data_IF_246919398579
#
_entry.id   IF_246919398579
#
_cell.length_a   1.000
_cell.length_b   1.000
_cell.length_c   1.000
_cell.angle_alpha   90.00
_cell.angle_beta   90.00
_cell.angle_gamma   90.00
#
_symmetry.space_group_name_H-M   'P 1'
#
loop_
_entity.id
_entity.type
_entity.pdbx_description
1 polymer ?
#
# COMPACT_ATOMS: atom_id res chain seq x y z
N UNK A 1 27.81 11.89 0.42
CA UNK A 1 27.23 12.84 -0.07
C UNK A 1 25.62 12.60 -0.86
N UNK A 2 25.32 11.51 -1.48
CA UNK A 2 24.11 11.22 -1.73
C UNK A 2 23.09 10.74 -0.66
N UNK A 3 23.31 10.06 0.67
CA UNK A 3 22.69 9.88 1.92
C UNK A 3 22.24 11.01 2.05
N UNK A 4 22.66 12.40 2.08
CA UNK A 4 22.30 13.67 2.87
C UNK A 4 21.58 14.12 1.96
N UNK A 5 21.91 14.12 0.45
CA UNK A 5 21.07 14.83 -0.37
C UNK A 5 19.31 13.76 -0.65
N UNK A 6 19.58 12.85 -0.10
CA UNK A 6 18.34 11.49 -0.09
C UNK A 6 17.27 12.12 1.55
N UNK A 7 18.27 12.34 2.23
CA UNK A 7 17.42 12.81 3.61
C UNK A 7 16.92 14.35 3.23
N UNK A 8 17.71 15.22 2.78
CA UNK A 8 17.19 16.75 2.39
C UNK A 8 15.81 16.35 1.14
N UNK A 9 15.91 16.16 0.19
CA UNK A 9 14.85 15.93 -0.61
C UNK A 9 13.65 14.93 0.20
N UNK A 10 13.98 13.73 0.92
CA UNK A 10 13.44 13.53 1.11
C UNK A 10 11.99 13.89 2.52
N UNK A 11 12.90 15.20 3.21
CA UNK A 11 12.12 15.97 4.43
C UNK A 11 11.76 17.41 3.23
N UNK A 12 12.29 17.97 2.44
CA UNK A 12 11.59 18.39 1.43
C UNK A 12 10.41 17.79 1.05
N UNK A 13 10.27 16.84 0.41
CA UNK A 13 9.09 16.46 -0.07
C UNK A 13 7.98 16.13 1.15
N UNK A 14 8.27 15.35 2.12
CA UNK A 14 7.55 14.93 3.16
C UNK A 14 7.03 16.28 4.21
N UNK A 15 7.43 17.77 3.97
CA UNK A 15 6.75 19.18 4.68
C UNK A 15 5.80 18.91 3.30
N UNK A 16 6.03 19.22 2.11
CA UNK A 16 5.31 19.60 0.54
C UNK A 16 3.89 18.36 1.02
N UNK A 17 4.48 17.43 1.48
CA UNK A 17 3.17 16.69 1.63
C UNK A 17 2.51 16.48 2.92
N UNK A 18 2.94 17.28 4.32
CA UNK A 18 1.92 17.67 4.53
C UNK A 18 1.73 18.82 4.82
N UNK A 19 1.62 20.07 4.55
CA UNK A 19 1.47 21.16 4.13
C UNK A 19 0.10 20.94 3.41
N UNK A 20 0.12 19.76 1.88
CA UNK A 20 -0.64 19.13 1.33
C UNK A 20 -2.35 18.59 2.01
N UNK A 21 -2.01 18.03 3.06
CA UNK A 21 -2.50 17.53 3.95
C UNK A 21 -2.74 16.32 3.54
N UNK A 22 -1.49 15.30 2.59
CA UNK A 22 -1.40 14.30 2.35
C UNK A 22 -0.65 13.38 3.74
N UNK A 23 -0.13 14.15 4.30
CA UNK A 23 0.86 13.41 5.59
C UNK A 23 0.33 14.09 6.84
N UNK A 24 0.03 13.36 8.50
CA UNK A 24 -0.11 13.74 9.66
C UNK A 24 1.52 14.31 9.88
N UNK A 25 1.93 15.15 10.86
CA UNK A 25 2.80 15.75 11.19
C UNK A 25 3.77 14.39 11.51
N UNK A 26 2.91 13.25 12.21
CA UNK A 26 4.25 11.84 12.64
C UNK A 26 4.02 11.40 11.19
N UNK A 27 3.92 11.21 10.23
CA UNK A 27 3.76 10.01 9.34
C UNK A 27 4.48 11.41 8.07
N UNK A 28 4.81 12.82 8.54
CA UNK A 28 5.95 13.60 8.20
C UNK A 28 7.30 12.96 7.82
N UNK A 29 7.38 12.83 9.66
CA UNK A 29 8.78 12.65 10.11
C UNK A 29 9.15 10.85 9.65
N UNK A 30 7.55 10.65 9.38
CA UNK A 30 8.25 8.75 9.31
C UNK A 30 8.57 8.87 7.33
N UNK A 31 7.90 9.73 6.24
CA UNK A 31 8.21 9.45 5.10
C UNK A 31 9.73 10.19 5.02
N UNK A 32 10.11 11.54 6.06
CA UNK A 32 11.47 11.88 5.62
C UNK A 32 12.30 10.91 5.95
N UNK A 33 11.88 9.91 6.60
CA UNK A 33 13.35 8.69 7.24
C UNK A 33 13.23 7.90 6.28
N UNK A 34 11.91 7.04 5.80
CA UNK A 34 11.37 6.26 5.15
C UNK A 34 12.40 6.76 3.48
N UNK A 35 11.84 7.50 3.00
CA UNK A 35 11.88 8.22 1.68
C UNK A 35 13.71 8.74 1.65
N UNK A 36 14.17 9.17 2.63
CA UNK A 36 15.42 9.35 3.10
C UNK A 36 16.22 8.54 2.82
N UNK A 37 16.11 7.44 3.31
CA UNK A 37 16.50 6.25 3.60
C UNK A 37 17.09 5.40 1.96
N UNK A 38 15.57 5.22 1.56
CA UNK A 38 15.16 4.79 -0.05
C UNK A 38 15.77 5.29 -1.19
N UNK A 39 16.10 6.92 -1.06
CA UNK A 39 16.81 7.58 -2.09
C UNK A 39 17.94 7.50 -1.56
N UNK A 40 18.84 7.81 -0.29
CA UNK A 40 19.92 8.32 0.05
C UNK A 40 20.63 7.14 -0.47
N UNK A 41 19.93 6.01 -0.07
CA UNK A 41 20.71 4.26 -0.32
C UNK A 41 20.60 3.62 -1.95
N UNK A 42 19.25 3.69 -2.68
CA UNK A 42 18.82 3.35 -3.59
C UNK A 42 19.30 3.77 -5.08
N UNK A 43 19.22 5.29 -4.59
CA UNK A 43 18.93 6.55 -5.80
C UNK A 43 17.81 6.83 -6.18
N UNK A 44 17.95 7.64 -7.90
CA UNK A 44 16.77 8.10 -8.45
C UNK A 44 15.64 7.16 -8.65
N UNK A 45 16.13 5.63 -9.16
CA UNK A 45 15.41 4.97 -9.30
C UNK A 45 14.50 4.25 -8.23
N UNK A 46 14.99 4.10 -6.94
CA UNK A 46 14.10 3.70 -5.71
C UNK A 46 13.16 4.77 -5.20
N UNK A 47 13.79 5.81 -5.19
CA UNK A 47 12.90 7.26 -5.30
C UNK A 47 11.95 7.33 -6.04
N UNK A 48 11.96 6.93 -6.97
CA UNK A 48 10.68 7.29 -8.51
C UNK A 48 9.56 6.27 -8.20
N UNK A 49 9.75 5.29 -7.96
CA UNK A 49 9.03 3.88 -7.72
C UNK A 49 8.26 4.53 -5.95
N UNK A 50 8.87 5.17 -4.89
CA UNK A 50 8.24 5.22 -3.93
C UNK A 50 7.42 6.36 -4.28
N UNK A 51 7.93 7.88 -5.29
CA UNK A 51 6.95 8.81 -5.28
C UNK A 51 5.65 8.36 -6.31
N UNK A 52 6.17 7.55 -7.44
CA UNK A 52 5.03 7.42 -8.28
C UNK A 52 3.69 6.38 -7.07
N UNK A 53 4.01 5.88 -6.38
CA UNK A 53 3.49 5.19 -5.37
C UNK A 53 2.44 6.18 -4.40
N UNK A 54 3.16 7.11 -3.72
CA UNK A 54 2.55 8.25 -3.01
C UNK A 54 2.00 9.22 -3.72
N UNK A 55 2.14 9.99 -4.88
CA UNK A 55 1.86 10.67 -5.26
C UNK A 55 0.54 10.43 -6.02
N UNK A 56 0.52 9.35 -6.82
CA UNK A 56 -0.62 8.94 -7.59
C UNK A 56 -1.80 8.40 -6.60
N UNK A 57 -1.36 7.61 -5.15
CA UNK A 57 -2.21 6.90 -4.71
C UNK A 57 -2.66 8.27 -3.42
N UNK A 58 -1.83 9.63 -3.44
CA UNK A 58 -2.89 10.41 -2.71
C UNK A 58 -3.36 11.51 -3.40
N UNK A 59 -3.29 11.60 -4.67
CA UNK A 59 -3.88 11.98 -5.67
C UNK A 59 -5.30 11.67 -6.11
N UNK A 60 -5.30 10.04 -5.83
CA UNK A 60 -6.73 9.68 -5.81
C UNK A 60 -6.99 9.69 -4.33
N UNK A 61 -6.73 9.33 -3.30
CA UNK A 61 -7.73 9.87 -2.17
C UNK A 61 -7.83 11.57 -1.69
N UNK A 62 -7.16 12.46 -2.70
CA UNK A 62 -7.94 13.97 -2.68
C UNK A 62 -8.89 14.26 -3.41
N UNK A 63 -8.92 13.70 -4.59
CA UNK A 63 -9.50 13.69 -5.66
C UNK A 63 -11.15 12.81 -5.15
N UNK A 64 -10.92 11.66 -4.64
CA UNK A 64 -12.13 10.92 -3.95
C UNK A 64 -12.64 11.18 -3.08
N UNK A 65 -12.49 12.14 -2.38
CA UNK A 65 -12.18 11.72 -0.81
C UNK A 65 -13.78 12.97 -0.37
N UNK A 66 -14.82 13.67 -0.99
CA UNK A 66 -15.87 13.80 -0.90
C UNK A 66 -17.02 12.32 -0.90
N UNK A 67 -16.60 11.57 -1.98
CA UNK A 67 -17.18 10.41 -2.70
C UNK A 67 -17.30 9.43 -1.73
N UNK A 68 -16.39 9.19 -0.72
CA UNK A 68 -16.34 8.74 0.16
C UNK A 68 -16.28 8.53 1.52
N UNK A 69 -16.36 9.74 1.94
CA UNK A 69 -17.29 10.68 3.53
C UNK A 69 -17.86 9.60 4.00
N UNK A 70 -19.48 9.09 3.56
CA UNK A 70 -19.94 7.98 3.97
C UNK A 70 -19.18 7.01 4.64
N UNK A 71 -18.25 6.21 3.94
CA UNK A 71 -17.69 5.19 4.42
C UNK A 71 -16.38 5.41 5.26
N UNK A 72 -16.53 7.24 5.52
CA UNK A 72 -15.21 7.06 7.11
C UNK A 72 -15.40 6.19 8.04
N UNK A 73 -16.62 5.79 8.07
CA UNK A 73 -16.83 5.32 9.86
C UNK A 73 -16.02 3.96 9.79
N UNK A 74 -16.18 3.54 8.64
CA UNK A 74 -16.01 1.67 8.84
C UNK A 74 -14.22 1.87 8.87
N UNK A 75 -13.37 3.01 8.47
CA UNK A 75 -12.23 2.96 8.58
C UNK A 75 -11.75 3.44 9.79
N UNK A 76 -10.12 2.63 10.36
CA UNK A 76 -9.71 3.39 11.63
C UNK A 76 -9.27 4.38 11.24
N UNK A 77 -8.47 5.07 9.92
CA UNK A 77 -7.77 5.93 9.68
C UNK A 77 -8.51 6.92 8.34
N UNK A 78 -8.17 8.22 8.85
CA UNK A 78 -8.55 9.43 7.97
C UNK A 78 -7.38 9.44 5.98
N UNK A 79 -8.15 9.89 5.37
CA UNK A 79 -6.66 10.28 4.48
C UNK A 79 -5.68 10.96 4.30
N UNK A 80 -5.48 11.60 5.84
CA UNK A 80 -4.25 11.62 6.38
C UNK A 80 -2.96 10.31 6.49
N UNK A 81 -2.17 9.95 5.60
CA UNK A 81 -1.43 9.23 6.31
C UNK A 81 -0.29 9.74 7.50
N UNK A 82 -0.52 8.52 8.89
CA UNK A 82 0.04 9.08 10.02
C UNK A 82 1.79 7.92 9.91
N UNK A 83 2.87 7.94 10.91
CA UNK A 83 4.15 7.26 10.82
C UNK A 83 3.47 5.84 10.31
N UNK A 84 2.40 5.01 11.25
CA UNK A 84 2.46 3.60 11.39
C UNK A 84 1.98 3.60 9.26
N UNK A 85 1.24 3.71 9.04
CA UNK A 85 0.81 4.13 7.28
C UNK A 85 1.90 3.97 6.54
N UNK A 86 2.82 4.78 6.82
CA UNK A 86 4.08 5.32 6.30
C UNK A 86 5.48 4.28 6.22
N UNK A 87 5.48 3.36 7.58
CA UNK A 87 6.23 2.39 7.71
C UNK A 87 5.46 0.65 7.13
N UNK A 88 3.82 0.68 7.35
CA UNK A 88 3.30 -0.43 6.78
C UNK A 88 3.87 -0.13 5.02
N UNK A 89 3.53 0.70 4.30
CA UNK A 89 3.27 0.72 2.72
C UNK A 89 4.92 1.00 2.46
N UNK A 90 5.65 1.31 3.26
CA UNK A 90 7.32 2.02 2.77
C UNK A 90 8.32 1.86 3.84
N UNK A 91 7.88 0.95 5.19
CA UNK A 91 8.98 0.38 5.49
C UNK A 91 9.50 -0.94 4.98
N UNK A 92 9.18 -1.38 4.64
CA UNK A 92 9.85 -2.75 4.04
C UNK A 92 10.81 -2.27 2.35
N UNK A 93 10.71 -0.99 1.99
CA UNK A 93 11.27 -1.02 0.84
C UNK A 93 12.25 -0.17 1.25
N UNK A 94 12.45 0.70 3.06
CA UNK A 94 13.89 1.16 3.30
C UNK A 94 14.37 0.03 3.69
N UNK A 95 13.99 -0.91 4.38
CA UNK A 95 14.50 -2.28 4.59
C UNK A 95 15.57 -2.85 3.72
N UNK A 96 14.46 -3.37 2.64
CA UNK A 96 15.13 -3.76 1.24
C UNK A 96 16.27 -3.26 0.60
N UNK A 97 16.52 -1.82 0.88
CA UNK A 97 17.22 -0.70 0.56
C UNK A 97 18.31 -0.81 1.35
N UNK A 98 18.56 -0.87 2.79
CA UNK A 98 19.45 -1.16 3.55
C UNK A 98 19.90 -2.52 3.50
N UNK A 99 19.29 -3.64 3.03
CA UNK A 99 19.65 -4.80 2.30
C UNK A 99 20.70 -5.23 1.15
N UNK A 100 20.30 -3.64 0.34
CA UNK A 100 20.91 -3.76 -1.03
C UNK A 100 21.98 -2.61 -0.67
N UNK A 101 22.28 -1.83 0.13
CA UNK A 101 23.82 -1.08 -0.07
C UNK A 101 25.04 -2.31 0.93
N UNK A 102 24.55 -3.69 1.54
CA UNK A 102 25.04 -4.24 1.84
C UNK A 102 25.20 -5.33 0.35
N UNK A 103 24.84 -5.50 -0.27
CA UNK A 103 24.48 -6.86 -1.60
C UNK A 103 24.24 -5.73 -2.59
N UNK A 104 25.01 -4.73 -3.24
CA UNK A 104 24.16 -4.15 -4.49
C UNK A 104 24.40 -5.27 -5.81
N UNK A 105 25.10 -6.08 -5.54
CA UNK A 105 25.24 -7.05 -7.07
C UNK A 105 23.69 -7.88 -7.21
N UNK A 106 23.08 -8.17 -5.98
CA UNK A 106 21.96 -8.66 -6.18
C UNK A 106 20.85 -8.36 -6.80
N UNK A 107 20.44 -7.99 -8.08
CA UNK A 107 19.43 -7.62 -8.43
C UNK A 107 17.81 -7.67 -8.39
N UNK A 108 17.93 -9.32 -7.59
CA UNK A 108 16.39 -9.98 -7.13
C UNK A 108 15.84 -8.74 -5.99
N UNK A 109 17.13 -7.40 -5.29
CA UNK A 109 16.43 -6.41 -3.99
C UNK A 109 15.87 -5.30 -4.85
N UNK A 110 16.26 -5.17 -5.86
CA UNK A 110 15.68 -4.08 -7.15
C UNK A 110 14.45 -4.30 -7.35
N UNK A 111 13.99 -5.91 -7.67
CA UNK A 111 12.93 -6.66 -8.00
C UNK A 111 11.85 -6.63 -6.78
N UNK A 112 12.28 -7.36 -5.79
CA UNK A 112 11.70 -7.12 -4.80
C UNK A 112 11.37 -5.71 -3.97
N UNK A 113 11.80 -5.06 -4.21
CA UNK A 113 11.39 -3.80 -3.81
C UNK A 113 10.46 -2.88 -4.80
N UNK A 114 10.74 -3.57 -6.16
CA UNK A 114 9.56 -2.93 -7.24
C UNK A 114 8.39 -3.58 -6.77
N UNK A 115 8.58 -4.96 -6.74
CA UNK A 115 6.86 -5.93 -6.17
C UNK A 115 6.68 -5.33 -4.63
N UNK A 116 7.21 -4.69 -3.91
CA UNK A 116 6.65 -4.40 -2.70
C UNK A 116 5.64 -2.68 -3.08
N UNK A 117 6.24 -2.17 -3.75
CA UNK A 117 5.88 -0.69 -4.43
C UNK A 117 4.78 -0.78 -4.99
N UNK A 118 4.66 -1.64 -6.14
CA UNK A 118 3.52 -2.56 -6.92
C UNK A 118 2.55 -2.82 -6.19
N UNK A 119 2.64 -3.49 -5.24
CA UNK A 119 1.63 -3.92 -4.50
C UNK A 119 0.71 -2.97 -3.41
N UNK A 120 2.22 -1.80 -2.46
CA UNK A 120 0.87 -1.02 -2.00
C UNK A 120 -0.13 -0.45 -2.96
N UNK A 121 1.05 0.06 -4.07
CA UNK A 121 -0.11 1.25 -4.83
C UNK A 121 -1.42 0.28 -5.25
N UNK A 122 -1.11 -0.76 -5.74
CA UNK A 122 -1.94 -1.78 -6.58
C UNK A 122 -3.32 -1.94 -5.31
N UNK A 123 -3.13 -2.23 -4.11
CA UNK A 123 -4.18 -2.46 -2.98
C UNK A 123 -4.47 -0.96 -2.99
N UNK A 124 -3.62 0.43 -2.81
CA UNK A 124 -4.61 1.32 -2.51
C UNK A 124 -5.11 1.95 -3.41
N UNK A 125 -5.03 1.57 -4.92
CA UNK A 125 -5.65 1.93 -6.26
C UNK A 125 -7.31 1.04 -5.93
N UNK A 126 -7.17 -0.04 -5.51
CA UNK A 126 -8.23 -0.93 -5.17
C UNK A 126 -9.33 -0.64 -4.71
N UNK A 127 -8.41 -0.10 -3.11
CA UNK A 127 -9.26 0.70 -2.13
C UNK A 127 -9.74 1.86 -2.26
N UNK A 128 -9.16 2.77 -2.83
CA UNK A 128 -9.35 4.12 -3.46
C UNK A 128 -10.44 4.17 -4.53
N UNK A 129 -10.40 3.51 -5.29
CA UNK A 129 -11.34 3.18 -6.26
C UNK A 129 -12.54 2.21 -6.64
N UNK A 130 -11.95 1.05 -5.87
CA UNK A 130 -12.83 0.00 -5.99
C UNK A 130 -14.02 0.35 -4.79
N UNK A 131 -14.08 1.11 -4.16
CA UNK A 131 -15.38 1.99 -3.27
C UNK A 131 -16.38 2.58 -3.89
N UNK A 132 -15.74 2.87 -5.30
CA UNK A 132 -16.77 3.94 -6.17
C UNK A 132 -17.31 3.03 -6.89
N UNK A 133 -17.16 1.48 -7.02
CA UNK A 133 -17.87 0.36 -7.97
C UNK A 133 -19.32 0.54 -7.70
N UNK A 134 -20.13 0.59 -8.98
CA UNK A 134 -21.83 0.22 -9.18
C UNK A 134 -21.76 -0.60 -8.79
N UNK A 135 -21.40 -1.78 -8.95
CA UNK A 135 -21.23 -3.47 -8.69
C UNK A 135 -21.43 -3.79 -6.65
N UNK A 136 -22.16 -3.99 -6.16
CA UNK A 136 -21.60 -4.30 -5.13
C UNK A 136 -20.86 -5.34 -4.75
N UNK A 137 -19.73 -5.07 -4.09
CA UNK A 137 -18.31 -6.05 -3.44
C UNK A 137 -18.89 -7.53 -3.37
N UNK A 138 -17.91 -8.49 -3.49
CA UNK A 138 -18.17 -10.05 -3.11
C UNK A 138 -16.44 -10.16 -1.85
N UNK A 139 -17.11 -10.97 -1.50
CA UNK A 139 -16.07 -11.39 -0.14
C UNK A 139 -15.27 -12.63 -1.14
N UNK A 140 -13.49 -12.26 -1.39
CA UNK A 140 -12.62 -12.76 -1.66
C UNK A 140 -12.66 -14.37 -1.72
N UNK A 141 -13.19 -14.23 -0.39
CA UNK A 141 -12.80 -16.25 0.17
C UNK A 141 -14.36 -17.05 -0.68
N UNK A 142 -15.97 -15.84 -0.47
CA UNK A 142 -17.17 -16.80 -0.66
C UNK A 142 -17.72 -16.38 -1.48
N UNK A 143 -17.35 -15.21 -2.35
CA UNK A 143 -17.76 -14.87 -3.25
C UNK A 143 -19.47 -14.38 -2.88
N UNK A 144 -19.43 -13.93 -1.81
CA UNK A 144 -21.17 -13.84 -0.75
C UNK A 144 -20.77 -12.20 -1.41
N UNK A 145 -22.27 -11.15 -1.62
CA UNK A 145 -22.36 -10.44 -1.96
C UNK A 145 -22.12 -9.73 -0.07
N UNK A 146 -21.28 -8.28 -0.58
CA UNK A 146 -21.09 -7.80 0.90
C UNK A 146 -21.59 -6.01 1.05
N UNK A 147 -21.38 -5.37 1.42
CA UNK A 147 -21.28 -4.01 1.65
C UNK A 147 -20.10 -3.65 1.36
N UNK A 148 -20.45 -2.01 0.81
CA UNK A 148 -19.23 -1.52 0.42
C UNK A 148 -18.42 -0.65 1.63
N UNK A 149 -17.09 -0.90 1.47
CA UNK A 149 -16.08 -1.21 2.85
C UNK A 149 -16.24 -2.07 3.56
N UNK A 150 -16.52 -3.16 3.20
CA UNK A 150 -16.20 -4.42 3.73
C UNK A 150 -14.68 -4.73 3.38
N UNK A 151 -14.06 -5.07 4.76
CA UNK A 151 -12.51 -5.39 4.23
C UNK A 151 -12.49 -7.03 3.76
N UNK A 152 -11.66 -7.20 2.87
CA UNK A 152 -11.77 -8.36 1.82
C UNK A 152 -12.66 -8.43 0.75
N UNK A 153 -13.79 -7.40 0.82
CA UNK A 153 -14.48 -7.46 -0.51
C UNK A 153 -13.98 -6.79 -1.69
N UNK A 154 -14.28 -7.64 -2.83
CA UNK A 154 -13.62 -6.77 -4.09
C UNK A 154 -14.62 -7.07 -4.80
N UNK A 155 -14.24 -5.86 -6.22
CA UNK A 155 -15.32 -5.68 -7.22
C UNK A 155 -14.40 -5.75 -8.70
N UNK A 156 -14.75 -6.05 -9.91
CA UNK A 156 -14.22 -5.87 -10.46
C UNK A 156 -13.62 -4.94 -11.27
N UNK A 157 -13.99 -3.54 -11.06
CA UNK A 157 -13.31 -2.08 -11.21
C UNK A 157 -12.12 -2.24 -10.07
N UNK A 158 -12.45 -2.71 -9.00
CA UNK A 158 -11.18 -2.37 -7.86
C UNK A 158 -10.17 -3.57 -8.65
N UNK A 159 -10.63 -4.30 -8.87
CA UNK A 159 -9.41 -5.50 -9.56
C UNK A 159 -8.99 -4.52 -10.89
N UNK A 160 -9.27 -3.94 -11.26
CA UNK A 160 -9.11 -3.39 -12.46
C UNK A 160 -8.06 -2.23 -12.42
N UNK A 161 -8.68 -1.58 -10.66
CA UNK A 161 -8.23 -0.43 -10.67
C UNK A 161 -6.34 -0.74 -10.14
N UNK A 162 -6.42 -1.92 -9.38
CA UNK A 162 -5.38 -3.12 -8.97
C UNK A 162 -4.17 -3.62 -10.32
N UNK A 163 -4.67 -3.61 -10.95
CA UNK A 163 -3.77 -4.16 -11.87
C UNK A 163 -3.35 -2.61 -12.85
N UNK A 164 -3.85 -1.66 -12.72
CA UNK A 164 -3.63 -0.37 -13.66
C UNK A 164 -2.89 -0.19 -12.88
N UNK A 165 -2.34 0.14 -11.15
CA UNK A 165 -1.95 0.20 -10.38
C UNK A 165 -0.11 -0.46 -10.23
N UNK A 166 -0.33 -1.97 -9.89
CA UNK A 166 0.48 -2.43 -10.64
C UNK A 166 1.22 -1.99 -11.86
N UNK A 167 0.99 -2.01 -13.26
CA UNK A 167 0.88 -1.73 -13.93
C UNK A 167 1.93 -0.46 -14.30
N UNK A 168 1.39 0.64 -13.97
CA UNK A 168 2.24 2.48 -13.35
C UNK A 168 3.68 1.42 -13.00
N UNK A 169 3.50 1.39 -11.62
CA UNK A 169 4.64 0.94 -10.89
C UNK A 169 5.81 0.20 -11.49
N UNK A 170 5.33 -0.58 -12.08
CA UNK A 170 6.12 -1.99 -13.10
C UNK A 170 6.75 -1.02 -14.27
N UNK A 171 5.64 0.00 -14.74
CA UNK A 171 6.20 0.72 -15.99
C UNK A 171 7.26 1.37 -15.96
N UNK A 172 6.97 1.71 -14.27
CA UNK A 172 8.98 3.02 -14.00
C UNK A 172 10.05 2.18 -13.91
N UNK A 173 9.61 0.71 -13.20
CA UNK A 173 10.42 0.07 -12.74
C UNK A 173 11.32 -0.94 -13.78
N UNK A 174 10.52 -0.99 -15.36
CA UNK A 174 10.90 -1.27 -16.05
C UNK A 174 12.26 -0.60 -17.13
N UNK A 175 11.74 0.80 -17.28
CA UNK A 175 12.15 1.87 -17.79
C UNK A 175 13.73 1.60 -17.22
N UNK A 176 14.02 1.40 -15.84
CA UNK A 176 15.22 1.37 -15.67
C UNK A 176 16.11 -0.16 -15.61
N UNK A 177 15.51 -1.19 -16.64
CA UNK A 177 16.10 -2.38 -16.85
C UNK A 177 16.66 -1.89 -18.43
N UNK A 178 17.96 -2.29 -18.55
CA UNK A 178 18.30 -2.55 -20.13
C UNK A 178 16.95 -3.31 -20.74
N UNK A 179 17.09 -3.10 -22.27
CA UNK A 179 15.96 -3.61 -23.28
C UNK A 179 15.84 -4.63 -23.23
N UNK A 180 16.65 -5.25 -23.02
CA UNK A 180 16.51 -6.94 -23.07
C UNK A 180 15.45 -7.63 -21.88
N UNK A 181 15.42 -7.32 -21.00
CA UNK A 181 14.69 -7.55 -19.68
C UNK A 181 13.49 -6.99 -19.15
N UNK A 182 12.49 -5.67 -20.51
CA UNK A 182 11.73 -5.15 -20.16
C UNK A 182 10.32 -5.49 -19.98
N UNK A 183 10.26 -6.58 -20.93
CA UNK A 183 8.63 -7.24 -20.37
C UNK A 183 8.77 -8.03 -19.49
N UNK A 184 9.47 -8.79 -19.28
CA UNK A 184 10.22 -9.65 -17.84
C UNK A 184 9.86 -9.15 -17.12
N UNK A 185 10.19 -7.86 -16.83
CA UNK A 185 10.57 -7.26 -15.54
C UNK A 185 9.17 -6.34 -15.08
N UNK A 186 8.40 -5.89 -16.48
CA UNK A 186 7.10 -5.48 -16.23
C UNK A 186 6.20 -6.50 -15.79
N UNK A 187 6.11 -7.33 -16.21
CA UNK A 187 5.23 -8.92 -16.00
C UNK A 187 5.35 -9.15 -14.37
N UNK A 188 6.70 -9.43 -14.12
CA UNK A 188 6.75 -9.81 -12.89
C UNK A 188 6.23 -8.89 -11.69
N UNK A 189 6.41 -7.65 -12.10
CA UNK A 189 5.89 -6.64 -11.05
C UNK A 189 4.22 -6.31 -11.02
N UNK A 190 3.68 -6.92 -12.18
CA UNK A 190 2.51 -6.28 -11.98
C UNK A 190 2.16 -8.02 -11.69
N UNK A 191 2.52 -9.19 -11.82
CA UNK A 191 1.67 -10.50 -10.96
C UNK A 191 2.41 -10.01 -9.53
N UNK A 192 3.40 -9.28 -8.79
CA UNK A 192 3.77 -9.32 -7.95
C UNK A 192 2.65 -8.56 -6.92
N UNK A 193 2.13 -7.15 -7.70
CA UNK A 193 1.10 -6.12 -7.26
C UNK A 193 0.17 -6.92 -6.98
N UNK A 194 0.00 -7.42 -7.82
CA UNK A 194 -1.73 -8.23 -8.24
C UNK A 194 -1.88 -9.36 -7.12
N UNK A 195 -0.71 -10.21 -6.73
CA UNK A 195 -0.57 -10.94 -5.73
C UNK A 195 -0.33 -10.00 -4.27
N UNK A 196 0.36 -9.32 -3.91
CA UNK A 196 0.38 -8.29 -2.81
C UNK A 196 -1.41 -7.90 -2.40
N UNK A 197 -2.24 -7.50 -3.33
CA UNK A 197 -3.01 -6.84 -3.04
C UNK A 197 -4.57 -8.02 -3.47
N UNK A 198 -4.31 -8.87 -3.69
CA UNK A 198 -5.21 -10.04 -3.35
C UNK A 198 -4.49 -10.82 -1.94
N UNK A 199 -3.96 -10.58 -1.48
CA UNK A 199 -3.17 -11.21 -0.26
C UNK A 199 -3.82 -10.34 0.75
N UNK A 200 -3.75 -9.13 0.41
CA UNK A 200 -4.81 -8.34 1.69
C UNK A 200 -5.61 -8.78 1.60
N UNK A 201 -6.41 -8.31 0.33
CA UNK A 201 -7.89 -8.86 0.79
C UNK A 201 -8.51 -10.46 1.24
N UNK A 202 -7.48 -11.55 1.24
CA UNK A 202 -7.36 -12.43 1.74
C UNK A 202 -7.48 -12.46 3.18
N UNK A 203 -6.79 -11.41 3.47
CA UNK A 203 -6.42 -11.32 5.35
C UNK A 203 -7.30 -10.88 6.18
N UNK A 204 -7.63 -9.69 5.21
CA UNK A 204 -8.86 -8.39 5.40
C UNK A 204 -10.51 -9.52 5.68
N UNK A 205 -10.33 -10.61 4.59
CA UNK A 205 -11.70 -11.44 5.12
C UNK A 205 -11.50 -12.39 6.05
N UNK A 206 -10.18 -12.76 6.40
CA UNK A 206 -10.31 -13.99 7.37
C UNK A 206 -9.62 -13.55 8.64
N UNK A 207 -8.40 -12.81 8.58
CA UNK A 207 -7.64 -12.77 9.78
C UNK A 207 -7.59 -11.12 10.51
N UNK A 208 -8.08 -10.17 9.72
CA UNK A 208 -7.75 -8.92 10.04
C UNK A 208 -8.87 -8.82 11.18
N UNK A 209 -8.46 -7.99 12.22
CA UNK A 209 -9.00 -7.52 13.50
C UNK A 209 -10.27 -6.38 12.71
N UNK A 210 -11.54 -7.43 13.17
CA UNK A 210 -12.67 -6.74 12.48
C UNK A 210 -13.59 -6.27 13.89
N UNK A 211 -14.22 -4.95 14.10
CA UNK A 211 -14.96 -4.84 15.28
C UNK A 211 -16.28 -4.69 15.13
N UNK A 212 -17.26 -4.21 16.28
CA UNK A 212 -18.40 -3.95 15.75
C UNK A 212 -19.28 -2.68 16.68
N UNK A 213 -19.82 -1.93 16.19
CA UNK A 213 -20.59 -0.85 17.11
C UNK A 213 -21.54 -1.51 17.73
N UNK A 214 -21.88 -1.85 19.53
CA UNK A 214 -23.47 -2.48 19.03
C UNK A 214 -24.45 -1.17 19.37
N UNK A 215 -23.94 0.27 19.49
CA UNK A 215 -24.75 0.97 19.38
C UNK A 215 -25.19 1.67 18.07
N UNK A 216 -24.82 0.94 16.62
CA UNK A 216 -24.78 1.69 15.69
C UNK A 216 -25.37 -0.09 14.67
N UNK A 217 -25.26 -0.63 15.51
CA UNK A 217 -25.03 -2.01 14.51
C UNK A 217 -24.39 -2.27 13.34
N UNK A 218 -23.17 -1.39 13.47
CA UNK A 218 -22.10 -1.67 12.19
C UNK A 218 -20.95 -2.32 12.52
N UNK A 219 -20.29 -2.65 11.38
CA UNK A 219 -18.83 -3.48 11.41
C UNK A 219 -18.15 -2.42 10.93
N UNK A 220 -16.69 -1.74 11.84
CA UNK A 220 -15.49 -1.23 11.42
C UNK A 220 -14.44 -1.98 12.02
N UNK A 221 -12.96 -0.87 11.87
CA UNK A 221 -11.73 -1.22 12.09
C UNK A 221 -11.51 -0.52 13.40
N UNK A 222 -12.62 0.43 13.66
CA UNK A 222 -11.88 1.55 14.55
C UNK A 222 -12.03 0.71 15.91
N UNK A 223 -10.92 1.47 16.97
CA UNK A 223 -11.05 0.62 17.95
C UNK A 223 -10.92 1.76 18.82
N UNK A 224 -10.01 2.08 19.97
CA UNK A 224 -11.74 1.03 20.82
C UNK A 224 -12.87 1.40 20.68
N UNK A 225 -12.92 2.40 19.98
CA UNK A 225 -14.07 3.80 20.05
C UNK A 225 -14.64 3.74 18.58
N UNK A 226 -15.75 4.04 18.82
CA UNK A 226 -16.58 4.23 17.13
C UNK A 226 -16.84 5.88 16.92
N UNK A 227 -17.30 6.21 16.04
CA UNK A 227 -17.90 7.39 15.83
C UNK A 227 -18.49 8.19 16.76
N UNK A 228 -19.57 7.61 16.89
CA UNK A 228 -20.44 7.62 17.64
C UNK A 228 -20.17 7.68 19.25
N UNK A 229 -18.77 7.49 19.83
CA UNK A 229 -18.39 7.45 20.81
C UNK A 229 -18.60 5.93 21.63
N UNK A 230 -19.28 5.15 21.15
CA UNK A 230 -19.58 3.65 21.76
C UNK A 230 -18.51 2.95 21.48
N UNK A 231 -17.94 2.12 23.06
CA UNK A 231 -16.78 0.79 22.34
C UNK A 231 -17.09 -0.06 21.74
N UNK A 232 -16.00 -0.38 20.57
CA UNK A 232 -16.50 -1.06 19.52
C UNK A 232 -16.12 -2.80 20.43
N UNK A 233 -16.52 -3.40 19.92
CA UNK A 233 -16.38 -5.14 20.74
C UNK A 233 -15.80 -5.67 19.34
N UNK A 234 -14.63 -6.25 19.71
CA UNK A 234 -14.41 -7.31 18.36
C UNK A 234 -15.22 -8.32 18.00
N UNK A 235 -15.02 -9.05 16.83
CA UNK A 235 -16.02 -9.96 15.95
C UNK A 235 -14.99 -11.06 15.19
N UNK A 236 -14.08 -10.41 14.44
CA UNK A 236 -13.10 -11.22 13.75
C UNK A 236 -11.53 -10.84 13.83
N UNK A 237 -10.93 -11.84 13.75
CA UNK A 237 -9.55 -12.04 13.52
C UNK A 237 -8.62 -11.74 14.53
N UNK A 238 -7.09 -11.35 14.39
CA UNK A 238 -6.34 -11.33 15.82
C UNK A 238 -6.05 -10.04 15.99
N UNK A 239 -6.37 -9.48 17.39
CA UNK A 239 -6.06 -8.04 17.76
C UNK A 239 -5.00 -7.33 17.09
N UNK A 240 -3.98 -8.05 16.88
CA UNK A 240 -2.29 -6.92 16.85
C UNK A 240 -2.68 -7.02 14.99
N UNK A 241 -3.35 -7.50 14.78
CA UNK A 241 -3.54 -7.68 12.86
C UNK A 241 -4.72 -6.86 12.83
N UNK A 242 -3.97 -5.65 12.48
CA UNK A 242 -5.10 -4.57 12.06
C UNK A 242 -4.84 -4.24 10.55
N UNK A 243 -5.18 -3.01 9.97
CA UNK A 243 -5.01 -3.16 8.04
C UNK A 243 -3.80 -2.43 7.96
N UNK A 244 -2.61 -1.98 8.93
CA UNK A 244 -1.47 -1.68 9.03
C UNK A 244 -0.98 -2.37 8.64
N UNK A 245 -0.85 -3.50 9.54
CA UNK A 245 -0.20 -4.86 9.68
C UNK A 245 -0.26 -5.52 8.00
N UNK A 246 -1.72 -5.62 7.83
CA UNK A 246 -1.98 -6.31 7.10
C UNK A 246 -1.39 -5.09 5.19
N UNK A 247 -1.69 -3.88 5.34
CA UNK A 247 -1.07 -3.68 4.38
C UNK A 247 0.15 -4.11 4.17
N UNK A 248 1.61 -4.58 5.33
CA UNK A 248 2.93 -4.53 5.62
C UNK A 248 3.02 -6.12 5.26
N UNK A 249 2.20 -7.26 5.53
CA UNK A 249 2.29 -8.19 4.85
C UNK A 249 1.88 -8.36 3.11
N UNK A 250 0.64 -7.28 2.77
CA UNK A 250 0.64 -7.18 1.22
C UNK A 250 1.92 -6.64 0.64
N UNK A 251 2.47 -5.58 0.76
CA UNK A 251 3.80 -5.23 0.79
C UNK A 251 5.18 -6.26 0.69
N UNK A 252 4.99 -7.74 2.10
CA UNK A 252 6.10 -8.59 2.02
C UNK A 252 5.38 -9.76 0.77
N UNK A 253 4.61 -9.95 1.03
CA UNK A 253 3.91 -11.11 -0.08
C UNK A 253 4.31 -9.68 -2.05
N UNK A 254 4.03 -9.06 -2.24
CA UNK A 254 4.75 -8.52 -3.59
C UNK A 254 5.99 -8.46 -3.58
N UNK A 255 6.99 -8.24 -2.25
CA UNK A 255 8.25 -8.58 -2.45
C UNK A 255 8.46 -9.87 -3.01
N UNK A 256 8.19 -10.95 -2.22
CA UNK A 256 8.44 -12.20 -1.81
C UNK A 256 8.31 -13.00 -3.85
N UNK A 257 7.08 -12.60 -3.85
CA UNK A 257 6.49 -12.81 -5.51
C UNK A 257 7.31 -12.09 -6.48
N UNK A 258 7.56 -10.99 -6.00
CA UNK A 258 8.63 -10.35 -7.47
C UNK A 258 10.28 -11.05 -7.79
N UNK A 259 10.73 -10.96 -6.14
CA UNK A 259 11.86 -11.68 -5.63
C UNK A 259 12.13 -12.86 -6.39
N UNK A 260 10.90 -14.47 -6.04
CA UNK A 260 10.90 -15.58 -6.36
C UNK A 260 10.90 -15.44 -8.03
N UNK A 261 9.93 -15.08 -8.96
CA UNK A 261 9.62 -15.38 -10.14
C UNK A 261 11.21 -14.25 -11.13
N UNK A 262 11.80 -13.23 -10.13
CA UNK A 262 13.03 -13.08 -11.17
C UNK A 262 14.28 -14.36 -10.70
N UNK A 263 14.47 -14.92 -9.19
CA UNK A 263 15.37 -15.83 -9.48
C UNK A 263 14.94 -16.99 -10.56
N UNK A 264 13.81 -17.29 -10.53
CA UNK A 264 13.32 -18.14 -11.33
C UNK A 264 13.49 -17.99 -12.99
N UNK A 265 13.28 -16.90 -13.67
CA UNK A 265 13.00 -16.53 -15.18
C UNK A 265 14.12 -15.68 -15.40
N UNK A 266 15.33 -15.36 -14.36
CA UNK A 266 16.00 -13.86 -15.20
C UNK A 266 17.26 -14.05 -15.01
#
# INVERSE_FOLDING_TARGET
MQLLIGFFLGALIAILAWRAGSLSKSGAFAAALTGGLIFGIGGIPWALLLLTFFVSSSALSHAFARRKAALSEKFSKGSRRDWAQVFANGGLGAFIALVYALKPEQAWLWVAFAGAMAAVNADTWATELGVLSQSPPRLVTTGRVVERGTSGGVTLFGNLAALSGAALVGLIAAAFTGSGRFFLLWGIVILAGLAGSFLDSVLGATVQAIYRCPACNKETERHPFHSCGARTVQVRGFRWLNNDMVNFLCSLGGAAVAASLWIVYA
#
